data_IF_960370161543
#
_entry.id   IF_960370161543
#
_cell.length_a   1.000
_cell.length_b   1.000
_cell.length_c   1.000
_cell.angle_alpha   90.00
_cell.angle_beta   90.00
_cell.angle_gamma   90.00
#
_symmetry.space_group_name_H-M   'P 1'
#
loop_
_entity.id
_entity.type
_entity.pdbx_description
1 polymer ?
#
# COMPACT_ATOMS: atom_id res chain seq x y z
N UNK A 1 -1.47 18.36 9.85
CA UNK A 1 -0.61 17.43 9.50
C UNK A 1 0.41 17.25 10.25
N UNK A 2 1.00 16.23 11.11
CA UNK A 2 1.77 16.22 11.94
C UNK A 2 3.17 16.59 11.04
N UNK A 3 4.04 17.12 11.73
CA UNK A 3 5.55 17.59 10.90
C UNK A 3 5.98 16.54 10.55
N UNK A 4 5.91 15.36 10.90
CA UNK A 4 6.96 14.14 10.54
C UNK A 4 6.06 13.21 10.42
N UNK A 5 5.46 12.84 9.48
CA UNK A 5 4.74 11.53 9.28
C UNK A 5 5.50 10.59 8.57
N UNK A 6 6.21 9.60 9.36
CA UNK A 6 7.00 8.53 8.50
C UNK A 6 6.11 7.54 7.55
N UNK A 7 5.17 8.42 6.91
CA UNK A 7 3.89 7.99 5.68
C UNK A 7 4.71 7.06 5.07
N UNK A 8 5.62 8.67 4.51
CA UNK A 8 6.09 8.49 2.50
C UNK A 8 7.49 7.70 3.19
N UNK A 9 8.27 7.73 4.02
CA UNK A 9 9.49 6.94 3.96
C UNK A 9 9.34 5.62 4.52
N UNK A 10 8.06 5.15 5.02
CA UNK A 10 7.58 4.14 4.97
C UNK A 10 7.13 2.99 3.62
N UNK A 11 6.13 4.27 2.91
CA UNK A 11 5.73 3.60 1.22
C UNK A 11 7.34 3.25 0.25
N UNK A 12 7.93 4.25 0.60
CA UNK A 12 9.00 4.11 -0.66
C UNK A 12 10.06 3.39 0.29
N UNK A 13 10.12 2.58 1.47
CA UNK A 13 11.39 1.65 1.55
C UNK A 13 10.26 0.29 1.11
N UNK A 14 8.79 0.33 1.11
CA UNK A 14 8.25 -0.85 0.65
C UNK A 14 8.06 -1.27 -0.88
N UNK A 15 8.72 0.52 -1.83
CA UNK A 15 8.11 0.23 -3.26
C UNK A 15 9.16 -0.73 -3.11
N UNK A 16 10.53 -0.21 -2.92
CA UNK A 16 11.96 -0.89 -2.93
C UNK A 16 12.68 -2.26 -3.11
N UNK A 17 11.81 -2.99 -2.52
CA UNK A 17 11.24 -4.78 -2.06
C UNK A 17 10.67 -4.98 -3.57
N UNK A 18 9.96 -4.19 -3.90
CA UNK A 18 8.86 -4.28 -4.98
C UNK A 18 9.31 -4.55 -6.46
N UNK A 19 10.58 -3.25 -6.77
CA UNK A 19 11.43 -3.08 -7.79
C UNK A 19 12.49 -4.13 -7.69
N UNK A 20 12.14 -4.96 -7.29
CA UNK A 20 13.65 -5.84 -7.31
C UNK A 20 13.88 -6.64 -9.11
N UNK A 21 14.33 -6.90 -9.21
CA UNK A 21 14.67 -7.32 -10.82
C UNK A 21 14.20 -8.65 -11.29
N UNK A 22 13.66 -8.91 -10.30
CA UNK A 22 12.34 -10.14 -10.80
C UNK A 22 10.80 -9.65 -11.31
N UNK A 23 10.78 -8.14 -11.13
CA UNK A 23 10.04 -7.35 -11.23
C UNK A 23 10.12 -6.46 -12.57
N UNK A 24 11.71 -6.63 -13.21
CA UNK A 24 11.74 -5.70 -14.01
C UNK A 24 11.14 -5.39 -15.61
N UNK A 25 10.32 -6.37 -15.82
CA UNK A 25 9.22 -6.34 -16.71
C UNK A 25 7.98 -5.77 -16.28
N UNK A 26 8.00 -5.01 -15.24
CA UNK A 26 6.88 -4.42 -14.69
C UNK A 26 7.18 -2.94 -15.54
N UNK A 27 5.87 -2.44 -16.34
CA UNK A 27 6.20 -0.76 -16.62
C UNK A 27 5.65 0.35 -15.18
N UNK A 28 6.39 1.52 -15.27
CA UNK A 28 6.33 1.96 -14.12
C UNK A 28 4.92 2.59 -14.11
N UNK A 29 3.99 2.61 -14.80
CA UNK A 29 2.80 2.84 -14.52
C UNK A 29 1.93 1.38 -13.93
N UNK A 30 2.20 0.57 -14.13
CA UNK A 30 1.82 -0.67 -13.75
C UNK A 30 1.87 -1.07 -12.14
N UNK A 31 3.50 -0.06 -11.83
CA UNK A 31 4.52 0.02 -10.27
C UNK A 31 3.61 1.10 -9.23
N UNK A 32 3.25 1.75 -10.01
CA UNK A 32 2.39 3.24 -9.67
C UNK A 32 1.03 3.11 -9.34
N UNK A 33 0.44 2.18 -10.12
CA UNK A 33 -0.89 1.21 -9.65
C UNK A 33 -1.11 0.49 -8.74
N UNK A 34 -0.38 -0.63 -8.50
CA UNK A 34 -0.09 -1.85 -7.62
C UNK A 34 0.08 -0.99 -6.27
N UNK A 35 1.22 -0.13 -6.03
CA UNK A 35 1.73 0.26 -4.96
C UNK A 35 0.60 1.55 -4.61
N UNK A 36 -0.06 2.12 -5.54
CA UNK A 36 -1.18 3.06 -5.62
C UNK A 36 -2.75 2.08 -4.60
N UNK A 37 -3.15 0.92 -4.93
CA UNK A 37 -4.07 0.24 -4.54
C UNK A 37 -3.23 -0.22 -3.32
N UNK A 38 -2.24 -1.10 -2.86
CA UNK A 38 -1.48 -1.81 -1.90
C UNK A 38 -1.54 -0.22 -0.62
N UNK A 39 -1.17 0.51 -0.97
CA UNK A 39 -1.13 2.17 0.35
C UNK A 39 -2.60 1.66 0.80
N UNK A 40 -3.30 1.93 -0.11
CA UNK A 40 -4.68 2.22 0.04
C UNK A 40 -5.66 1.43 0.36
N UNK A 41 -5.30 0.15 1.03
CA UNK A 41 -5.88 -0.75 0.81
C UNK A 41 -6.95 -1.36 2.35
N UNK A 42 -7.04 -0.28 3.22
CA UNK A 42 -8.21 0.27 4.25
C UNK A 42 -9.23 0.76 3.33
N UNK A 43 -9.08 1.67 2.50
CA UNK A 43 -10.41 1.99 1.69
C UNK A 43 -11.02 1.22 0.80
N UNK A 44 -10.75 -0.25 0.25
CA UNK A 44 -11.27 -0.99 -0.68
C UNK A 44 -11.11 -2.19 -0.56
N UNK A 45 -11.12 -3.11 0.85
CA UNK A 45 -10.06 -4.04 1.49
C UNK A 45 -11.94 -4.95 0.88
N UNK A 46 -11.86 -5.73 1.07
CA UNK A 46 -12.72 -7.00 1.01
C UNK A 46 -13.96 -7.01 1.92
N UNK A 47 -13.54 -6.44 2.91
CA UNK A 47 -14.37 -6.25 4.33
C UNK A 47 -14.87 -5.11 4.37
N UNK A 48 -14.56 -3.91 4.12
CA UNK A 48 -14.92 -2.65 3.52
C UNK A 48 -15.84 -2.80 2.49
N UNK A 49 -15.53 -3.41 0.97
CA UNK A 49 -16.88 -3.68 0.16
C UNK A 49 -18.29 -4.44 0.79
N UNK A 50 -17.93 -5.69 1.90
CA UNK A 50 -18.74 -6.20 2.67
C UNK A 50 -19.60 -5.57 4.12
N UNK A 51 -19.29 -4.11 3.97
CA UNK A 51 -19.78 -3.58 5.29
C UNK A 51 -19.48 -4.50 6.24
N UNK A 52 -18.44 -4.93 6.56
CA UNK A 52 -18.21 -5.72 7.68
C UNK A 52 -16.74 -4.89 8.19
N UNK A 53 -17.61 -4.68 9.66
CA UNK A 53 -16.25 -3.92 10.69
C UNK A 53 -15.44 -4.53 10.72
N UNK A 54 -14.43 -4.99 10.57
CA UNK A 54 -13.62 -5.39 11.32
C UNK A 54 -13.03 -4.83 12.16
N UNK A 55 -13.90 -5.21 13.72
CA UNK A 55 -13.21 -4.76 15.04
C UNK A 55 -11.65 -4.61 14.97
N UNK A 56 -11.23 -3.55 14.79
CA UNK A 56 -9.55 -3.17 15.33
C UNK A 56 -9.00 -4.08 16.23
N UNK A 57 -8.80 -5.64 16.08
CA UNK A 57 -7.89 -6.51 17.10
C UNK A 57 -6.56 -5.72 17.13
N UNK A 58 -6.52 -4.66 17.90
CA UNK A 58 -4.70 -4.45 18.64
C UNK A 58 -3.83 -6.12 18.54
N UNK A 59 -2.55 -5.40 17.80
CA UNK A 59 -1.48 -5.86 18.14
C UNK A 59 -0.75 -5.39 17.49
#
# INVERSE_FOLDING_TARGET
IPPTSNRCERLFSQCKLVMTPQRSSLLPINFEMIEFLRANRKYWDAYTLMGIEVADADD
#
